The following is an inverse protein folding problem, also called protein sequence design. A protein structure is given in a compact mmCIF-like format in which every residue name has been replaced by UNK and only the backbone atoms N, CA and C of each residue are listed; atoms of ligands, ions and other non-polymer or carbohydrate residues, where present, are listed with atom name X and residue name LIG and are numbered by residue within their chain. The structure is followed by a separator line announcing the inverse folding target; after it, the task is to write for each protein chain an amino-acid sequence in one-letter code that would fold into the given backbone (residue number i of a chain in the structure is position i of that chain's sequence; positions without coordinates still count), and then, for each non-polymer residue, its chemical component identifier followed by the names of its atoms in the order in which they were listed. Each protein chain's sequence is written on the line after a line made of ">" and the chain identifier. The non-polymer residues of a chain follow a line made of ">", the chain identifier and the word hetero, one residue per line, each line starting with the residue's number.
data_IF_877154825714
#
_entry.id   IF_877154825714
#
_cell.length_a   1.000
_cell.length_b   1.000
_cell.length_c   1.000
_cell.angle_alpha   90.00
_cell.angle_beta   90.00
_cell.angle_gamma   90.00
#
_symmetry.space_group_name_H-M   'P 1'
#
loop_
_entity.id
_entity.type
_entity.pdbx_description
1 polymer ?
#
# COMPACT_ATOMS: atom_id res chain seq x y z
N UNK A 1 -10.70 -2.36 10.19
CA UNK A 1 -9.64 -1.97 9.72
C UNK A 1 -9.93 -0.45 8.50
N UNK A 2 -10.63 -0.41 7.67
CA UNK A 2 -10.56 0.68 6.91
C UNK A 2 -11.23 2.06 7.49
N UNK A 3 -12.39 1.97 8.39
CA UNK A 3 -13.02 3.45 9.43
C UNK A 3 -11.54 3.92 10.19
N UNK A 4 -10.89 3.09 10.84
CA UNK A 4 -9.53 3.21 11.46
C UNK A 4 -8.57 3.86 10.87
N UNK A 5 -8.26 2.96 9.28
CA UNK A 5 -7.18 4.14 8.18
C UNK A 5 -8.13 5.65 7.53
N UNK A 6 -9.15 5.80 7.45
CA UNK A 6 -9.82 6.92 7.37
C UNK A 6 -9.55 8.09 8.57
N UNK A 7 -10.14 7.32 9.64
CA UNK A 7 -10.30 7.94 10.98
C UNK A 7 -8.73 8.80 11.03
N UNK A 8 -7.77 8.08 10.82
CA UNK A 8 -6.20 8.48 11.06
C UNK A 8 -5.97 9.30 9.97
N UNK A 9 -6.54 9.42 8.93
CA UNK A 9 -6.23 10.53 7.76
C UNK A 9 -6.77 11.45 7.43
N UNK A 10 -8.12 11.67 7.94
CA UNK A 10 -8.76 12.90 8.27
C UNK A 10 -9.88 12.61 7.54
N UNK A 11 -10.85 11.19 7.16
CA UNK A 11 -11.38 10.93 5.80
C UNK A 11 -11.33 9.82 4.81
N UNK A 12 -12.29 9.31 4.20
CA UNK A 12 -11.84 8.57 2.84
C UNK A 12 -11.49 9.32 1.86
N UNK A 13 -9.91 8.89 1.78
CA UNK A 13 -9.35 9.78 0.25
C UNK A 13 -10.36 9.87 -1.14
N UNK A 14 -10.25 10.64 -2.21
CA UNK A 14 -11.29 10.49 -3.14
C UNK A 14 -10.11 9.73 -4.72
N UNK A 15 -8.67 9.81 -4.24
CA UNK A 15 -8.18 9.17 -5.21
C UNK A 15 -7.26 8.53 -4.21
N UNK A 16 -7.68 7.24 -4.73
CA UNK A 16 -6.27 6.01 -4.51
C UNK A 16 -5.20 5.08 -5.20
N UNK A 17 -4.16 4.96 -4.85
CA UNK A 17 -3.41 4.30 -5.79
C UNK A 17 -2.70 3.32 -5.07
N UNK A 18 -3.55 1.92 -5.51
CA UNK A 18 -2.91 0.47 -4.88
C UNK A 18 -1.72 -0.13 -5.73
N UNK A 19 -0.45 0.01 -4.87
CA UNK A 19 0.46 -0.55 -5.86
C UNK A 19 1.29 -1.82 -5.27
N UNK A 20 1.46 -2.82 -6.66
CA UNK A 20 1.94 -4.14 -5.81
C UNK A 20 0.60 -4.84 -4.82
N UNK A 21 -0.49 -4.34 -5.54
CA UNK A 21 -1.55 -4.75 -4.90
C UNK A 21 -2.43 -5.63 -4.67
N UNK A 22 -1.87 -7.01 -5.36
CA UNK A 22 -2.36 -8.21 -5.19
C UNK A 22 -3.57 -8.48 -4.94
N UNK A 23 -4.35 -8.77 -4.24
CA UNK A 23 -5.94 -9.11 -4.24
C UNK A 23 -6.21 -8.28 -3.04
N UNK A 24 -5.45 -7.20 -2.85
CA UNK A 24 -6.21 -6.20 -1.45
C UNK A 24 -7.31 -5.31 -2.52
N UNK A 25 -7.47 -5.24 -3.61
CA UNK A 25 -8.39 -4.70 -4.37
C UNK A 25 -9.89 -5.55 -4.47
N UNK A 26 -10.18 -6.44 -4.51
CA UNK A 26 -10.98 -7.68 -4.05
C UNK A 26 -11.79 -6.75 -2.79
N UNK A 27 -10.99 -6.18 -1.97
CA UNK A 27 -11.84 -5.48 -0.88
C UNK A 27 -12.73 -4.11 -0.36
N UNK A 28 -12.59 -3.46 -2.05
CA UNK A 28 -13.13 -2.66 -2.32
C UNK A 28 -14.53 -2.58 -1.81
N UNK A 29 -15.63 -3.36 -2.05
CA UNK A 29 -16.54 -3.51 -1.19
C UNK A 29 -17.09 -2.86 -0.32
N UNK A 30 -16.04 -3.06 0.51
CA UNK A 30 -15.92 -3.07 2.25
C UNK A 30 -15.03 -2.02 2.84
N UNK A 31 -14.38 -1.31 2.30
CA UNK A 31 -13.34 0.02 2.46
C UNK A 31 -13.93 0.99 2.78
N UNK A 32 -15.96 1.03 2.42
CA UNK A 32 -16.63 2.35 2.89
C UNK A 32 -16.01 4.01 2.25
N UNK A 33 -15.95 3.43 0.97
CA UNK A 33 -15.55 4.73 -0.20
C UNK A 33 -16.68 5.36 -0.75
N UNK A 34 -16.79 6.76 -0.30
CA UNK A 34 -17.70 7.77 -1.26
C UNK A 34 -17.49 6.85 -3.12
N UNK A 35 -18.88 7.18 -3.93
CA UNK A 35 -18.86 6.25 -5.11
C UNK A 35 -18.47 7.39 -5.97
N UNK A 36 -17.85 8.68 -5.93
CA UNK A 36 -16.71 9.39 -6.81
C UNK A 36 -15.57 8.57 -6.61
N UNK A 37 -15.26 8.26 -5.45
CA UNK A 37 -13.66 7.48 -5.48
C UNK A 37 -12.74 7.25 -6.83
N UNK A 38 -11.73 7.70 -7.04
CA UNK A 38 -10.99 7.15 -8.47
C UNK A 38 -10.13 6.02 -7.63
N UNK A 39 -10.39 4.82 -8.29
CA UNK A 39 -9.26 3.68 -7.71
C UNK A 39 -8.03 3.08 -8.73
N UNK A 40 -7.35 2.75 -8.69
CA UNK A 40 -6.14 3.04 -9.44
C UNK A 40 -5.39 1.73 -8.53
N UNK A 41 -5.38 0.75 -9.37
CA UNK A 41 -4.38 -0.71 -8.48
C UNK A 41 -3.32 -1.05 -9.52
N UNK A 42 -2.69 -1.27 -9.39
CA UNK A 42 -1.17 -1.84 -9.93
C UNK A 42 -0.66 -3.05 -9.42
N UNK A 43 -0.18 -4.27 -10.68
CA UNK A 43 0.66 -5.26 -9.76
C UNK A 43 1.39 -6.01 -11.02
N UNK A 44 2.62 -6.41 -10.65
CA UNK A 44 3.47 -7.19 -11.84
C UNK A 44 2.75 -8.33 -12.62
N UNK A 45 2.26 -9.30 -11.66
CA UNK A 45 1.73 -9.81 -12.42
C UNK A 45 -0.01 -9.89 -12.64
N UNK A 46 0.61 -10.69 -14.40
CA UNK A 46 -0.57 -9.91 -15.50
C UNK A 46 -1.79 -10.54 -14.89
N UNK A 47 -2.01 -12.08 -14.12
CA UNK A 47 -3.09 -12.94 -13.91
C UNK A 47 -3.96 -12.27 -12.66
N UNK A 48 -3.20 -11.69 -11.79
CA UNK A 48 -3.90 -11.01 -11.24
C UNK A 48 -5.12 -9.32 -11.39
N UNK A 49 -4.23 -8.65 -12.36
CA UNK A 49 -4.46 -7.58 -13.30
C UNK A 49 -5.60 -7.87 -13.86
N UNK A 50 -5.57 -9.11 -14.85
CA UNK A 50 -6.59 -9.49 -15.69
C UNK A 50 -8.32 -10.03 -14.77
N UNK A 51 -7.68 -10.57 -13.86
CA UNK A 51 -8.63 -11.31 -12.57
C UNK A 51 -9.54 -9.50 -12.07
N UNK A 52 -8.74 -8.73 -11.43
CA UNK A 52 -9.16 -7.29 -11.02
C UNK A 52 -9.82 -7.19 -12.08
N UNK A 53 -9.31 -6.80 -13.08
CA UNK A 53 -10.46 -5.93 -14.30
C UNK A 53 -11.79 -6.50 -14.46
N UNK A 54 -11.50 -7.63 -14.42
CA UNK A 54 -12.82 -8.40 -14.42
C UNK A 54 -14.01 -8.48 -13.62
N UNK A 55 -13.64 -8.71 -12.35
CA UNK A 55 -14.26 -7.95 -11.07
C UNK A 55 -14.49 -7.18 -11.01
N UNK A 56 -13.47 -5.71 -11.50
CA UNK A 56 -14.22 -4.78 -11.72
C UNK A 56 -15.81 -4.67 -12.20
N UNK A 57 -15.52 -4.56 -13.80
CA UNK A 57 -16.28 -5.09 -14.67
C UNK A 57 -17.54 -5.75 -14.22
N UNK A 58 -17.73 -6.90 -13.22
CA UNK A 58 -18.69 -7.09 -13.20
C UNK A 58 -19.44 -6.93 -11.78
N UNK A 59 -18.60 -6.44 -10.99
CA UNK A 59 -19.67 -5.69 -10.05
C UNK A 59 -19.77 -4.15 -10.14
N UNK A 60 -19.66 -3.70 -11.49
CA UNK A 60 -19.99 -2.12 -11.82
C UNK A 60 -19.11 -1.06 -10.71
N UNK A 61 -17.98 -1.49 -10.42
CA UNK A 61 -16.78 -1.11 -9.72
C UNK A 61 -16.02 0.50 -10.76
N UNK A 62 -15.88 1.29 -10.51
CA UNK A 62 -15.22 1.89 -11.12
C UNK A 62 -14.20 2.74 -10.95
N UNK A 63 -13.19 0.79 -11.13
CA UNK A 63 -11.93 1.44 -10.83
C UNK A 63 -10.76 0.19 -11.88
N UNK A 64 -9.60 0.45 -12.06
CA UNK A 64 -9.06 0.05 -13.16
C UNK A 64 -7.97 -0.73 -12.61
N UNK A 65 -7.45 -1.93 -13.42
CA UNK A 65 -5.89 -2.07 -13.24
C UNK A 65 -4.98 -1.82 -14.01
N UNK A 66 -3.84 -2.02 -13.66
CA UNK A 66 -2.94 -2.26 -14.63
C UNK A 66 -1.01 -3.09 -14.47
N UNK A 67 -0.90 -3.67 -15.23
CA UNK A 67 0.56 -4.36 -15.30
C UNK A 67 1.23 -3.46 -15.11
N UNK A 68 2.32 -3.77 -13.79
CA UNK A 68 3.21 -2.41 -13.61
C UNK A 68 4.66 -3.07 -12.74
N UNK A 69 5.05 -3.02 -13.19
CA UNK A 69 6.90 -2.78 -12.56
C UNK A 69 7.65 -2.05 -11.58
N UNK A 70 7.01 -1.66 -10.60
CA UNK A 70 7.79 -0.65 -9.71
C UNK A 70 9.00 -0.29 -9.86
N UNK A 71 9.76 -1.38 -9.65
CA UNK A 71 11.45 -1.14 -9.82
C UNK A 71 11.99 -0.38 -11.03
N UNK A 72 10.87 -1.13 -12.34
CA UNK A 72 11.59 -0.59 -13.59
C UNK A 72 11.10 0.65 -14.22
N UNK A 73 10.02 0.82 -13.58
CA UNK A 73 8.93 2.14 -14.10
C UNK A 73 9.14 3.56 -13.30
N UNK A 74 10.22 4.70 -13.74
CA UNK A 74 10.41 5.52 -13.01
C UNK A 74 9.37 6.57 -12.88
N UNK A 75 7.97 6.75 -13.32
CA UNK A 75 6.89 7.16 -13.26
C UNK A 75 6.94 7.74 -11.96
N UNK A 76 6.37 8.85 -11.49
CA UNK A 76 5.68 9.13 -10.12
C UNK A 76 4.31 8.71 -9.89
N UNK A 77 4.15 8.40 -8.88
CA UNK A 77 2.22 8.19 -8.63
C UNK A 77 2.01 9.63 -7.51
N UNK A 78 0.40 10.07 -8.06
CA UNK A 78 0.42 11.23 -7.66
C UNK A 78 -1.32 10.43 -6.83
N UNK A 79 -1.31 10.38 -5.94
CA UNK A 79 -3.07 10.43 -5.66
C UNK A 79 -2.97 10.92 -3.50
N UNK A 80 -4.29 10.49 -3.48
CA UNK A 80 -4.61 11.15 -2.18
C UNK A 80 -4.07 10.70 -0.60
N UNK A 81 -4.34 8.91 -1.25
CA UNK A 81 -3.64 7.91 -0.47
C UNK A 81 -3.15 7.05 -1.45
N UNK A 82 -1.43 6.65 -1.17
CA UNK A 82 -1.44 5.50 -1.64
C UNK A 82 -1.08 4.06 -0.78
N UNK A 83 -1.57 3.07 -0.94
CA UNK A 83 -1.52 2.29 -0.92
C UNK A 83 -0.20 0.92 -1.19
N UNK A 84 0.59 0.61 -0.40
CA UNK A 84 1.89 -0.06 -0.62
C UNK A 84 1.79 -1.24 0.33
N UNK A 85 0.62 -2.50 0.50
CA UNK A 85 0.00 -3.54 1.26
C UNK A 85 1.49 -4.84 1.20
N UNK A 86 2.22 -4.75 2.54
CA UNK A 86 3.49 -6.33 2.08
C UNK A 86 4.22 -5.93 1.19
N UNK A 87 4.67 -4.62 0.44
CA UNK A 87 5.38 -4.66 -0.68
C UNK A 87 7.02 -4.39 -0.67
N UNK A 88 6.71 -3.84 0.98
CA UNK A 88 8.12 -2.53 0.59
C UNK A 88 9.50 -4.11 1.32
N UNK A 89 8.92 -5.45 1.65
CA UNK A 89 10.15 -5.98 1.87
C UNK A 89 10.79 -6.63 1.05
N UNK A 90 9.25 -7.07 0.12
CA UNK A 90 9.74 -7.79 -1.73
C UNK A 90 10.62 -6.81 -2.70
N UNK A 91 10.35 -5.65 -2.19
CA UNK A 91 11.06 -4.43 -3.54
C UNK A 91 12.61 -4.41 -2.65
N UNK A 92 12.64 -4.35 -1.51
CA UNK A 92 14.00 -4.14 -0.91
C UNK A 92 14.64 -5.82 -1.40
N UNK A 93 14.22 -6.93 -1.00
CA UNK A 93 14.59 -7.96 -1.18
C UNK A 93 15.05 -8.19 -2.91
N UNK A 94 14.54 -7.32 -3.98
CA UNK A 94 14.57 -7.97 -5.45
C UNK A 94 16.00 -6.75 -5.33
N UNK A 95 15.98 -5.84 -5.18
CA UNK A 95 16.59 -4.59 -5.37
C UNK A 95 16.91 -3.87 -3.80
N UNK A 96 18.43 -3.89 -3.47
CA UNK A 96 18.81 -2.72 -2.08
C UNK A 96 18.55 -1.58 -2.79
N UNK A 97 17.88 -1.13 -1.87
CA UNK A 97 17.58 0.51 -1.79
C UNK A 97 16.16 0.93 -3.05
N UNK A 98 15.82 -0.55 -3.23
CA UNK A 98 14.33 -0.82 -3.69
C UNK A 98 13.32 0.48 -3.31
N UNK A 99 12.69 -0.29 -2.33
CA UNK A 99 11.84 0.51 -1.51
C UNK A 99 12.12 2.20 -1.10
N UNK A 100 13.01 2.04 -0.77
CA UNK A 100 13.43 4.01 -0.87
C UNK A 100 13.01 4.35 -2.49
N UNK A 101 13.91 3.60 -3.26
CA UNK A 101 13.26 4.86 -4.68
C UNK A 101 12.35 4.27 -4.52
N UNK A 102 11.68 3.26 -4.92
CA UNK A 102 9.81 3.53 -5.24
C UNK A 102 9.01 4.72 -4.25
N UNK A 103 9.44 4.74 -2.58
CA UNK A 103 8.97 5.60 -2.11
C UNK A 103 8.91 6.82 -2.16
N UNK A 104 10.31 6.99 -2.88
CA UNK A 104 10.99 8.90 -3.38
C UNK A 104 10.20 9.16 -4.55
N UNK A 105 8.85 8.46 -5.49
CA UNK A 105 8.40 8.79 -6.13
C UNK A 105 6.97 8.95 -5.68
N UNK A 106 6.44 8.61 -4.44
CA UNK A 106 5.22 8.94 -4.24
C UNK A 106 4.83 10.31 -3.92
N UNK A 107 4.00 11.25 -4.37
CA UNK A 107 3.93 12.58 -4.79
C UNK A 107 2.24 12.77 -4.31
N UNK A 108 2.07 12.35 -2.88
CA UNK A 108 0.44 12.05 -2.01
C UNK A 108 0.15 12.77 -0.37
N UNK A 109 -0.71 12.76 -0.15
CA UNK A 109 -1.35 13.12 0.96
C UNK A 109 -0.40 12.09 1.90
N UNK A 110 -0.76 10.98 1.66
CA UNK A 110 -0.70 9.71 2.61
C UNK A 110 -0.32 8.18 2.07
N UNK A 111 0.55 7.45 2.59
CA UNK A 111 1.04 6.29 2.12
C UNK A 111 0.77 5.65 3.30
N UNK A 112 0.14 4.46 2.97
CA UNK A 112 -0.59 2.91 3.83
C UNK A 112 0.57 1.83 3.22
N UNK A 113 1.59 1.50 4.45
CA UNK A 113 2.34 0.27 4.29
C UNK A 113 1.62 -0.35 5.18
N UNK A 114 2.26 -1.88 5.07
CA UNK A 114 1.46 -3.37 6.09
C UNK A 114 3.01 -4.07 6.31
N UNK A 115 3.04 -4.56 7.56
CA UNK A 115 4.12 -5.79 7.49
C UNK A 115 3.21 -6.84 8.20
N UNK A 116 3.58 -7.97 7.93
CA UNK A 116 2.93 -8.90 9.16
C UNK A 116 3.04 -9.13 10.37
N UNK A 117 2.69 -8.78 11.41
CA UNK A 117 3.34 -9.20 12.88
C UNK A 117 3.97 -10.43 12.99
N UNK A 118 3.75 -11.24 12.29
CA UNK A 118 4.02 -13.00 12.66
C UNK A 118 4.58 -13.66 11.30
N UNK A 119 5.01 -14.33 11.22
CA UNK A 119 5.16 -15.16 10.18
C UNK A 119 3.68 -16.97 10.20
N UNK A 120 3.39 -16.91 9.03
CA UNK A 120 2.61 -18.01 9.04
C UNK A 120 3.21 -19.14 9.96
N UNK A 121 4.19 -19.87 10.57
CA UNK A 121 5.29 -20.59 10.84
C UNK A 121 5.23 -20.38 12.56
N UNK A 122 4.71 -19.18 13.14
CA UNK A 122 4.97 -18.68 14.37
C UNK A 122 6.21 -18.70 15.07
N UNK A 123 7.44 -18.38 14.25
CA UNK A 123 8.16 -18.35 14.70
C UNK A 123 9.39 -17.14 14.95
N UNK A 124 8.53 -15.89 14.84
CA UNK A 124 9.14 -14.69 14.37
C UNK A 124 8.85 -13.88 15.48
N UNK A 125 9.41 -13.55 16.54
CA UNK A 125 9.68 -12.23 17.14
C UNK A 125 10.70 -11.26 17.04
N UNK A 126 11.93 -11.62 16.06
CA UNK A 126 12.50 -11.16 15.34
C UNK A 126 12.63 -10.04 14.16
N UNK A 127 11.67 -11.03 12.98
CA UNK A 127 10.71 -10.74 12.01
C UNK A 127 9.98 -9.41 12.00
N UNK A 128 9.51 -9.02 13.19
CA UNK A 128 8.57 -7.47 13.07
C UNK A 128 9.37 -6.83 13.66
N UNK A 129 10.30 -7.13 14.50
CA UNK A 129 11.37 -5.92 15.01
C UNK A 129 12.44 -5.45 13.99
N UNK A 130 12.59 -6.51 12.56
CA UNK A 130 13.45 -6.34 11.36
C UNK A 130 12.54 -5.28 10.73
N UNK A 131 10.86 -5.36 10.35
CA UNK A 131 9.94 -4.95 9.49
C UNK A 131 10.51 -3.07 9.99
N UNK A 132 9.44 -3.16 11.62
CA UNK A 132 9.46 -2.26 12.10
C UNK A 132 10.91 -1.06 11.98
N UNK A 133 11.88 -1.81 12.02
CA UNK A 133 13.46 -0.78 11.65
C UNK A 133 13.69 -0.61 10.60
N UNK A 134 13.17 -1.64 9.86
CA UNK A 134 13.10 -0.79 7.69
C UNK A 134 12.23 0.07 7.72
N UNK A 135 10.70 0.20 8.71
CA UNK A 135 9.96 1.03 8.08
C UNK A 135 10.36 2.45 8.37
N UNK A 136 10.85 2.22 10.03
CA UNK A 136 11.59 3.30 10.85
C UNK A 136 12.70 4.24 10.05
N UNK A 137 13.59 3.34 9.43
CA UNK A 137 14.75 3.89 8.46
C UNK A 137 14.10 4.40 7.09
N UNK A 138 13.36 4.10 6.78
CA UNK A 138 12.79 4.75 5.28
C UNK A 138 11.55 5.68 5.60
N UNK A 139 11.26 6.00 6.85
CA UNK A 139 10.23 7.28 7.31
C UNK A 139 10.93 8.27 7.57
N UNK A 140 12.36 7.62 8.42
CA UNK A 140 13.81 8.93 8.44
C UNK A 140 13.89 9.44 7.59
N UNK A 141 14.58 8.83 6.81
CA UNK A 141 15.01 9.28 5.03
C UNK A 141 14.31 10.34 4.48
N UNK A 142 13.06 9.74 4.19
CA UNK A 142 12.04 10.91 4.19
C UNK A 142 11.78 12.06 4.44
N UNK A 143 11.96 12.03 5.82
CA UNK A 143 11.24 13.39 6.59
C UNK A 143 10.24 13.14 6.89
N UNK A 144 9.36 11.67 7.09
CA UNK A 144 7.34 11.56 7.02
C UNK A 144 7.57 11.65 8.61
N UNK A 145 6.18 11.51 8.85
CA UNK A 145 5.72 11.07 9.81
C UNK A 145 4.89 9.88 9.72
N UNK A 146 5.10 9.01 10.78
CA UNK A 146 4.20 7.72 11.12
C UNK A 146 3.64 7.50 12.24
N UNK A 147 2.62 6.46 11.65
CA UNK A 147 1.52 6.11 13.45
C UNK A 147 1.11 4.84 12.91
N UNK A 148 1.12 4.03 13.80
CA UNK A 148 0.90 2.63 14.22
C UNK A 148 -0.39 2.67 14.10
N UNK A 149 -1.29 1.51 13.53
CA UNK A 149 -2.38 0.82 14.03
C UNK A 149 -2.01 -0.88 13.60
N UNK A 150 -2.51 -1.48 14.57
CA UNK A 150 -2.20 -3.26 14.52
C UNK A 150 -3.63 -3.46 14.25
N UNK A 151 -3.57 -4.31 13.56
CA UNK A 151 -5.01 -4.99 12.84
C UNK A 151 -4.88 -6.57 12.58
N UNK A 152 -5.73 -7.45 13.27
CA UNK A 152 -5.33 -9.21 13.19
C UNK A 152 -3.72 -9.33 13.56
N UNK A 153 -2.96 -9.56 11.98
CA UNK A 153 -1.79 -10.30 12.73
C UNK A 153 -1.34 -9.16 11.47
N UNK A 154 -1.08 -8.35 11.04
CA UNK A 154 -0.20 -7.04 10.34
C UNK A 154 -0.14 -5.91 11.38
N UNK A 155 0.78 -5.01 11.47
CA UNK A 155 1.14 -3.59 11.58
C UNK A 155 0.74 -2.57 10.30
N UNK A 156 -0.07 -1.83 10.35
CA UNK A 156 -0.16 -0.32 9.15
C UNK A 156 0.15 0.35 9.67
N UNK A 157 1.07 1.43 8.93
CA UNK A 157 2.37 2.47 8.85
C UNK A 157 1.44 3.18 7.85
N UNK A 158 0.59 4.61 8.54
CA UNK A 158 0.27 5.59 8.03
C UNK A 158 1.45 6.30 8.12
N UNK A 159 1.66 7.08 7.27
CA UNK A 159 3.00 7.56 6.46
C UNK A 159 2.48 9.11 5.47
N UNK A 160 3.03 10.09 6.87
CA UNK A 160 2.43 11.25 6.06
C UNK A 160 3.28 12.08 5.20
N UNK A 161 3.31 12.03 3.99
CA UNK A 161 4.61 12.91 3.08
C UNK A 161 4.47 13.99 2.96
N UNK A 162 3.44 15.05 3.80
CA UNK A 162 3.65 16.45 3.85
C UNK A 162 3.81 16.89 5.13
N UNK A 163 5.22 17.24 5.34
CA UNK A 163 5.24 18.11 7.23
C UNK A 163 4.08 19.85 6.79
#
# INVERSE_FOLDING_TARGET
>A
LYPALWAAIGGPPRHIADLACGLHPFALPWMGLPPDTVYTASDIDRRIVDSLNRFFERSGISAMAECRDLLADPSRVSADLVFLMKALPGLEQQEKGGAERVLRRLDGGWVIVSTPTASLSGRDKGMHEHYDAMVSHLVGQMGWQAREIHFGNETFYILGTRS
#
